data_IF_616219455630
#
_entry.id   IF_616219455630
#
_cell.length_a   1.000
_cell.length_b   1.000
_cell.length_c   1.000
_cell.angle_alpha   90.00
_cell.angle_beta   90.00
_cell.angle_gamma   90.00
#
_symmetry.space_group_name_H-M   'P 1'
#
loop_
_entity.id
_entity.type
_entity.pdbx_description
1 polymer ?
#
# COMPACT_ATOMS: atom_id res chain seq x y z
N UNK A 1 -4.54 27.17 -30.91
CA UNK A 1 -5.51 27.41 -29.60
C UNK A 1 -5.62 25.38 -29.38
N UNK A 2 -4.97 25.17 -28.10
CA UNK A 2 -4.55 23.74 -27.42
C UNK A 2 -5.26 24.04 -26.02
N UNK A 3 -6.79 22.78 -26.61
CA UNK A 3 -7.33 22.86 -25.21
C UNK A 3 -6.47 22.18 -24.39
N UNK A 4 -5.96 21.65 -23.36
CA UNK A 4 -5.36 21.33 -22.53
C UNK A 4 -6.47 20.30 -21.88
N UNK A 5 -6.31 18.99 -22.46
CA UNK A 5 -7.45 17.73 -22.38
C UNK A 5 -7.57 18.12 -20.52
N UNK A 6 -8.42 18.37 -20.44
CA UNK A 6 -8.68 18.75 -18.74
C UNK A 6 -9.30 17.75 -17.95
N UNK A 7 -8.35 17.24 -17.13
CA UNK A 7 -8.58 15.38 -17.04
C UNK A 7 -9.49 15.92 -15.61
N UNK A 8 -10.57 15.10 -16.08
CA UNK A 8 -11.88 15.06 -14.96
C UNK A 8 -12.06 13.39 -14.36
N UNK A 9 -11.24 12.83 -15.01
CA UNK A 9 -11.33 11.08 -14.43
C UNK A 9 -11.55 11.01 -15.49
N UNK A 10 -11.40 9.24 -16.17
CA UNK A 10 -11.62 8.83 -16.73
C UNK A 10 -13.13 8.14 -16.32
N UNK A 11 -14.68 8.01 -16.72
CA UNK A 11 -15.60 7.15 -16.66
C UNK A 11 -14.85 5.41 -16.04
N UNK A 12 -14.34 4.89 -16.85
CA UNK A 12 -13.78 3.53 -16.55
C UNK A 12 -13.51 3.77 -15.24
N UNK A 13 -12.30 4.89 -14.52
CA UNK A 13 -11.62 4.93 -13.92
C UNK A 13 -13.12 5.20 -12.01
N UNK A 14 -13.46 6.19 -12.69
CA UNK A 14 -14.95 6.06 -11.87
C UNK A 14 -15.42 4.67 -11.21
N UNK A 15 -15.93 3.94 -12.58
CA UNK A 15 -16.58 2.38 -12.25
C UNK A 15 -15.83 1.36 -11.78
N UNK A 16 -14.21 2.04 -11.48
CA UNK A 16 -13.42 0.49 -10.81
C UNK A 16 -13.51 1.19 -9.32
N UNK A 17 -13.58 2.17 -9.60
CA UNK A 17 -13.63 3.02 -8.10
C UNK A 17 -14.49 2.44 -7.15
N UNK A 18 -16.09 2.39 -8.17
CA UNK A 18 -17.64 2.34 -7.25
C UNK A 18 -17.15 0.59 -7.03
N UNK A 19 -16.69 -0.65 -8.03
CA UNK A 19 -16.67 -1.85 -7.49
C UNK A 19 -16.10 -1.77 -6.68
N UNK A 20 -14.70 -1.30 -6.78
CA UNK A 20 -13.83 -1.77 -5.46
C UNK A 20 -14.09 -1.21 -4.00
N UNK A 21 -14.70 -0.18 -3.52
CA UNK A 21 -15.55 0.34 -3.29
C UNK A 21 -16.97 -0.79 -2.43
N UNK A 22 -17.59 -1.46 -3.19
CA UNK A 22 -18.42 -2.04 -3.21
C UNK A 22 -18.15 -3.83 -2.80
N UNK A 23 -17.29 -3.79 -3.36
CA UNK A 23 -16.36 -4.96 -2.91
C UNK A 23 -15.66 -5.07 -1.65
N UNK A 24 -15.24 -4.02 -1.21
CA UNK A 24 -14.56 -3.83 0.16
C UNK A 24 -15.84 -3.89 1.42
N UNK A 25 -16.89 -3.32 1.14
CA UNK A 25 -17.87 -3.27 1.84
C UNK A 25 -18.45 -5.01 2.34
N UNK A 26 -19.04 -5.40 0.84
CA UNK A 26 -19.04 -6.73 1.18
C UNK A 26 -18.08 -7.82 1.57
N UNK A 27 -16.51 -7.75 1.62
CA UNK A 27 -15.83 -8.21 2.40
C UNK A 27 -16.03 -8.30 4.05
N UNK A 28 -16.30 -6.93 3.97
CA UNK A 28 -16.71 -6.37 5.58
C UNK A 28 -17.70 -7.45 6.54
N UNK A 29 -18.72 -7.93 5.65
CA UNK A 29 -20.11 -8.65 6.12
C UNK A 29 -19.99 -9.74 6.06
N UNK A 30 -18.82 -10.35 5.15
CA UNK A 30 -18.31 -11.75 5.87
C UNK A 30 -18.08 -12.12 7.06
N UNK A 31 -18.52 -13.15 7.57
CA UNK A 31 -17.94 -13.53 9.21
C UNK A 31 -16.84 -14.36 8.77
N UNK A 32 -15.69 -14.34 9.96
CA UNK A 32 -14.23 -15.34 9.53
C UNK A 32 -14.50 -16.45 9.68
N UNK A 33 -14.92 -17.30 9.14
CA UNK A 33 -15.36 -19.03 9.29
C UNK A 33 -13.65 -19.51 9.77
N UNK A 34 -13.60 -20.29 11.13
CA UNK A 34 -12.42 -20.96 11.41
C UNK A 34 -11.51 -21.70 10.56
N UNK A 35 -12.26 -21.86 9.52
CA UNK A 35 -11.56 -22.54 8.34
C UNK A 35 -10.99 -21.72 7.24
N UNK A 36 -10.83 -20.55 7.10
CA UNK A 36 -10.39 -19.35 6.36
C UNK A 36 -9.71 -18.65 6.28
N UNK A 37 -8.44 -19.09 6.71
CA UNK A 37 -7.74 -17.85 7.01
C UNK A 37 -7.12 -16.80 6.21
N UNK A 38 -7.09 -15.86 6.11
CA UNK A 38 -6.63 -14.95 5.29
C UNK A 38 -6.01 -13.54 5.73
N UNK A 39 -4.19 -14.22 5.42
CA UNK A 39 -3.69 -13.32 6.41
C UNK A 39 -3.19 -12.23 6.05
N UNK A 40 -3.39 -11.14 6.36
CA UNK A 40 -2.92 -9.70 5.87
C UNK A 40 -1.49 -9.09 6.29
N UNK A 41 -0.90 -9.50 5.71
CA UNK A 41 0.62 -9.01 6.50
C UNK A 41 1.16 -7.43 5.82
N UNK A 42 1.62 -6.65 7.26
CA UNK A 42 2.12 -5.40 6.98
C UNK A 42 4.03 -5.75 7.23
N UNK A 43 4.61 -5.39 5.99
CA UNK A 43 5.76 -5.42 5.74
C UNK A 43 6.52 -4.41 5.51
N UNK A 44 7.52 -4.34 6.96
CA UNK A 44 8.77 -2.81 7.27
C UNK A 44 9.81 -3.38 6.58
N UNK A 45 9.99 -2.70 5.14
CA UNK A 45 10.58 -3.42 4.50
C UNK A 45 11.75 -1.87 4.42
N UNK A 46 10.62 -1.02 4.21
CA UNK A 46 11.91 0.13 3.51
C UNK A 46 11.11 0.43 1.95
N UNK A 47 12.17 0.93 1.32
CA UNK A 47 11.67 0.76 -0.04
C UNK A 47 11.83 -0.86 -0.65
N UNK A 48 10.48 -1.42 -1.41
CA UNK A 48 10.75 -2.54 -1.96
C UNK A 48 11.57 -3.04 -2.51
N UNK A 49 12.63 -2.53 -3.59
CA UNK A 49 14.00 -2.82 -3.81
C UNK A 49 15.18 -3.39 -2.86
N UNK A 50 15.23 -2.06 -1.90
CA UNK A 50 16.21 -2.58 -0.74
C UNK A 50 16.19 -4.01 -0.45
N UNK A 51 15.09 -4.71 0.25
CA UNK A 51 15.13 -5.57 0.62
C UNK A 51 14.48 -6.96 -0.12
N UNK A 52 14.64 -7.30 -0.92
CA UNK A 52 13.44 -8.56 -1.81
C UNK A 52 13.34 -9.46 -1.58
N UNK A 53 14.22 -10.49 -0.69
CA UNK A 53 14.05 -11.60 -0.04
C UNK A 53 13.11 -11.95 1.05
N UNK A 54 13.05 -10.43 1.81
CA UNK A 54 12.18 -9.96 2.41
C UNK A 54 10.26 -10.39 1.98
N UNK A 55 10.36 -9.30 0.56
CA UNK A 55 9.13 -9.31 0.03
C UNK A 55 8.94 -11.00 -0.90
N UNK A 56 9.94 -11.70 -0.99
CA UNK A 56 9.45 -13.09 -1.31
C UNK A 56 9.07 -13.93 -0.25
N UNK A 57 9.52 -13.84 0.74
CA UNK A 57 9.30 -14.42 2.25
C UNK A 57 7.52 -14.17 2.31
N UNK A 58 7.77 -13.23 2.67
CA UNK A 58 5.99 -12.26 2.68
C UNK A 58 5.35 -13.04 1.58
N UNK A 59 5.72 -12.93 0.04
CA UNK A 59 4.73 -13.11 -0.75
C UNK A 59 4.68 -15.08 -0.73
N UNK A 60 5.52 -16.16 -0.36
CA UNK A 60 5.53 -17.19 0.18
C UNK A 60 4.66 -17.41 1.32
N UNK A 61 4.46 -16.86 1.95
CA UNK A 61 3.17 -16.60 3.33
C UNK A 61 2.02 -16.58 2.69
N UNK A 62 1.65 -15.30 1.78
CA UNK A 62 0.26 -14.98 1.16
C UNK A 62 -0.17 -16.12 -0.24
N UNK A 63 1.09 -16.43 -0.46
CA UNK A 63 0.57 -17.30 -2.03
C UNK A 63 0.05 -16.57 -2.86
N UNK A 64 0.58 -14.76 -2.98
CA UNK A 64 0.06 -14.03 -3.78
C UNK A 64 -1.88 -13.75 -4.07
N UNK A 65 -2.75 -14.53 -2.90
CA UNK A 65 -3.75 -14.21 -2.43
C UNK A 65 -4.43 -13.15 -1.56
N UNK A 66 -3.54 -13.01 -0.77
CA UNK A 66 -3.62 -12.30 0.39
C UNK A 66 -3.29 -10.68 0.39
N UNK A 67 -3.38 -9.42 1.23
CA UNK A 67 -3.30 -8.41 0.90
C UNK A 67 -1.87 -8.38 1.68
N UNK A 68 -0.41 -7.70 0.94
CA UNK A 68 0.62 -7.11 1.48
C UNK A 68 0.75 -6.09 1.39
N UNK A 69 1.03 -4.94 2.43
CA UNK A 69 1.43 -3.84 2.39
C UNK A 69 2.75 -3.79 3.15
N UNK A 70 3.81 -2.71 1.73
CA UNK A 70 4.74 -2.66 2.74
C UNK A 70 5.22 -1.21 2.97
N UNK A 71 5.99 -1.32 3.73
CA UNK A 71 5.88 0.64 4.81
C UNK A 71 7.57 0.90 4.77
N UNK A 72 7.96 2.35 3.84
CA UNK A 72 8.67 2.67 3.95
C UNK A 72 9.06 4.05 5.55
N UNK A 73 9.52 3.88 6.23
CA UNK A 73 9.60 4.92 6.95
C UNK A 73 10.98 5.79 7.17
N UNK A 74 10.57 7.21 6.77
CA UNK A 74 11.51 7.95 6.77
C UNK A 74 11.50 8.84 7.67
N UNK A 75 12.81 9.25 8.31
CA UNK A 75 13.10 10.40 9.08
C UNK A 75 13.44 11.90 8.68
N UNK A 76 12.31 11.67 7.49
CA UNK A 76 13.37 13.18 6.71
C UNK A 76 12.49 14.13 6.74
N UNK A 77 12.79 15.51 6.98
CA UNK A 77 12.06 16.87 7.39
C UNK A 77 11.68 17.46 6.12
N UNK A 78 11.93 17.21 4.95
CA UNK A 78 12.03 17.91 3.62
C UNK A 78 11.63 17.11 2.58
N UNK A 79 10.66 17.51 1.41
CA UNK A 79 10.19 16.83 0.42
C UNK A 79 10.26 15.43 -0.13
N UNK A 80 9.35 14.84 -0.16
CA UNK A 80 8.61 13.75 -1.37
C UNK A 80 8.40 14.48 -2.56
N UNK A 81 9.54 14.74 -3.69
CA UNK A 81 9.16 14.88 -4.78
C UNK A 81 8.12 14.25 -5.07
N UNK A 82 6.76 14.23 -5.99
CA UNK A 82 5.76 12.95 -6.52
C UNK A 82 6.73 12.79 -7.87
N UNK A 83 7.83 12.84 -8.33
CA UNK A 83 8.81 12.13 -9.21
C UNK A 83 9.10 10.95 -8.28
N UNK A 84 9.45 11.12 -7.02
CA UNK A 84 9.91 9.86 -6.34
C UNK A 84 8.98 8.92 -6.12
N UNK A 85 7.65 9.42 -5.93
CA UNK A 85 6.76 8.43 -6.03
C UNK A 85 6.26 7.67 -7.24
N UNK A 86 6.67 7.95 -8.59
CA UNK A 86 5.98 7.81 -9.80
C UNK A 86 7.00 6.01 -10.22
N UNK A 87 8.07 6.58 -9.99
CA UNK A 87 9.01 5.37 -10.17
C UNK A 87 9.08 4.40 -9.18
N UNK A 88 7.74 4.11 -8.27
CA UNK A 88 8.26 3.23 -7.72
C UNK A 88 7.47 1.94 -7.75
N UNK A 89 6.54 2.08 -8.92
CA UNK A 89 5.40 0.79 -9.17
C UNK A 89 5.82 0.26 -10.23
N UNK A 90 7.12 0.19 -10.76
CA UNK A 90 7.74 -0.46 -11.85
C UNK A 90 8.23 -2.14 -11.27
N UNK A 91 8.21 -2.36 -9.95
CA UNK A 91 8.52 -3.04 -9.08
C UNK A 91 7.98 -4.23 -8.07
N UNK A 92 6.65 -3.76 -8.15
CA UNK A 92 5.31 -4.20 -7.50
C UNK A 92 5.19 -5.43 -8.68
N UNK A 93 4.50 -6.42 -7.59
CA UNK A 93 3.62 -7.58 -7.90
C UNK A 93 2.13 -6.88 -7.72
N UNK A 94 1.67 -7.59 -8.38
CA UNK A 94 -0.10 -7.47 -8.76
C UNK A 94 -0.87 -7.20 -7.31
N UNK A 95 0.05 -7.84 -6.36
CA UNK A 95 -0.97 -8.11 -4.89
C UNK A 95 -0.10 -7.32 -3.56
N UNK A 96 0.69 -6.19 -4.16
CA UNK A 96 1.55 -5.45 -3.34
C UNK A 96 0.96 -4.27 -3.43
N UNK A 97 0.89 -3.61 -1.81
CA UNK A 97 0.15 -2.23 -1.51
C UNK A 97 1.87 -1.48 -1.18
N UNK A 98 2.49 -0.24 -1.56
CA UNK A 98 2.97 0.28 -1.16
C UNK A 98 3.27 1.16 -0.67
N UNK A 99 3.22 1.52 0.46
CA UNK A 99 2.57 2.53 1.19
C UNK A 99 3.86 3.11 1.57
N UNK A 100 3.81 4.86 1.26
CA UNK A 100 5.52 5.44 2.14
C UNK A 100 4.23 6.19 2.99
N UNK A 101 4.91 6.17 4.12
CA UNK A 101 4.83 6.95 5.49
C UNK A 101 5.88 7.73 5.67
N UNK A 102 5.58 9.25 5.23
CA UNK A 102 6.42 10.03 5.82
C UNK A 102 6.34 10.70 7.41
N UNK A 103 7.13 10.45 8.23
CA UNK A 103 6.53 10.74 9.76
C UNK A 103 7.23 12.63 9.20
N UNK A 104 6.34 13.54 9.82
CA UNK A 104 6.60 15.00 9.95
C UNK A 104 6.61 15.06 11.25
N UNK A 105 7.55 15.24 12.00
CA UNK A 105 8.01 15.72 13.23
C UNK A 105 8.85 14.82 14.66
N UNK A 106 9.23 15.39 15.17
CA UNK A 106 9.95 14.20 16.25
C UNK A 106 9.38 13.16 17.13
N UNK A 107 9.04 12.09 16.50
CA UNK A 107 8.27 11.17 17.12
C UNK A 107 9.59 9.66 17.72
N UNK A 108 10.36 9.97 18.94
CA UNK A 108 11.11 9.10 19.54
C UNK A 108 10.76 7.84 19.53
N UNK A 109 11.69 7.28 18.90
CA UNK A 109 12.61 6.21 19.15
C UNK A 109 11.04 4.35 20.10
N UNK A 110 9.96 4.30 19.13
CA UNK A 110 9.29 3.17 18.89
C UNK A 110 8.04 3.90 18.01
N UNK A 111 7.51 5.16 18.76
CA UNK A 111 6.53 5.50 18.54
C UNK A 111 5.57 5.59 16.92
N UNK A 112 6.58 5.55 16.38
CA UNK A 112 6.02 5.56 14.58
C UNK A 112 5.57 4.02 14.22
N UNK A 113 6.55 2.93 14.48
CA UNK A 113 6.26 1.60 14.57
C UNK A 113 5.07 1.15 14.88
N UNK A 114 4.35 1.81 16.53
CA UNK A 114 3.36 1.60 16.73
C UNK A 114 1.89 1.91 15.68
N UNK A 115 1.58 3.38 15.30
CA UNK A 115 1.25 4.11 14.34
C UNK A 115 0.77 3.47 13.15
N UNK A 116 2.14 2.77 13.07
CA UNK A 116 1.70 2.29 11.77
C UNK A 116 1.19 0.66 11.80
N UNK A 117 1.21 -0.28 12.72
CA UNK A 117 0.39 -1.46 13.46
C UNK A 117 -1.01 -1.01 13.61
N UNK A 118 -1.33 0.23 14.00
CA UNK A 118 -2.46 0.70 14.57
C UNK A 118 -3.37 1.12 13.12
N UNK A 119 -3.03 0.94 12.27
CA UNK A 119 -3.40 1.80 10.65
C UNK A 119 -4.52 -0.10 10.36
#
# INVERSE_FOLDING_TARGET
MHIVDVNWGSSTQSASYVSALRATLTLQTVVDHVKNYRPQILVMSGRPSSRPPLLDFANLITKNLSMMVCVEVSKILFAVTPDVLQNRGQWLRASVISLHCQIIGKWANNSCCSAVVDL
#
